data_IF_016040903636
#
_entry.id   IF_016040903636
#
_cell.length_a   1.000
_cell.length_b   1.000
_cell.length_c   1.000
_cell.angle_alpha   90.00
_cell.angle_beta   90.00
_cell.angle_gamma   90.00
#
_symmetry.space_group_name_H-M   'P 1'
#
loop_
_entity.id
_entity.type
_entity.pdbx_description
1 polymer ?
#
# COMPACT_ATOMS: atom_id res chain seq x y z
N UNK A 1 10.61 -5.82 29.13
CA UNK A 1 10.38 -6.09 27.88
C UNK A 1 9.04 -7.03 27.08
N UNK A 2 9.28 -8.04 27.50
CA UNK A 2 8.43 -9.56 27.19
C UNK A 2 7.27 -9.09 27.48
N UNK A 3 6.50 -8.08 28.59
CA UNK A 3 5.32 -7.78 28.73
C UNK A 3 4.87 -6.87 27.72
N UNK A 4 5.28 -5.96 26.98
CA UNK A 4 4.65 -5.31 26.26
C UNK A 4 4.92 -6.21 24.64
N UNK A 5 5.49 -7.02 24.52
CA UNK A 5 6.14 -7.53 23.00
C UNK A 5 4.93 -8.92 23.71
N UNK A 6 4.81 -9.51 24.29
CA UNK A 6 3.14 -10.52 24.18
C UNK A 6 2.13 -9.40 24.13
N UNK A 7 1.74 -8.31 25.22
CA UNK A 7 0.79 -7.75 24.75
C UNK A 7 0.32 -7.28 23.39
N UNK A 8 1.42 -6.85 22.66
CA UNK A 8 1.27 -6.64 21.25
C UNK A 8 0.56 -7.79 20.47
N UNK A 9 1.50 -9.19 20.06
CA UNK A 9 1.31 -10.10 19.87
C UNK A 9 -0.52 -10.75 19.99
N UNK A 10 -0.57 -10.67 21.35
CA UNK A 10 -2.04 -10.95 21.77
C UNK A 10 -3.03 -10.47 21.44
N UNK A 11 -2.57 -9.39 21.25
CA UNK A 11 -3.61 -7.68 20.96
C UNK A 11 -4.36 -8.14 19.31
N UNK A 12 -3.09 -7.96 18.58
CA UNK A 12 -3.27 -8.01 16.93
C UNK A 12 -3.68 -9.36 16.81
N UNK A 13 -3.88 -10.67 17.67
CA UNK A 13 -3.97 -11.93 17.84
C UNK A 13 -6.07 -11.62 17.81
N UNK A 14 -6.28 -10.92 19.14
CA UNK A 14 -7.57 -10.89 19.52
C UNK A 14 -8.33 -9.84 17.78
N UNK A 15 -8.06 -9.41 17.10
CA UNK A 15 -8.54 -8.68 16.11
C UNK A 15 -8.81 -9.29 15.23
N UNK A 16 -10.51 -9.35 14.77
CA UNK A 16 -10.56 -10.24 13.46
C UNK A 16 -10.08 -9.53 12.04
N UNK A 17 -9.55 -10.65 11.42
CA UNK A 17 -8.67 -10.54 9.98
C UNK A 17 -9.76 -9.79 8.87
N UNK A 18 -10.67 -9.80 9.13
CA UNK A 18 -11.60 -9.10 8.08
C UNK A 18 -11.00 -7.17 8.85
N UNK A 19 -11.13 -7.48 9.94
CA UNK A 19 -11.12 -5.78 10.01
C UNK A 19 -9.71 -5.18 10.24
N UNK A 20 -8.57 -6.14 10.18
CA UNK A 20 -7.41 -5.69 9.46
C UNK A 20 -7.33 -5.23 8.27
N UNK A 21 -7.53 -6.37 7.12
CA UNK A 21 -7.80 -6.58 5.64
C UNK A 21 -8.37 -5.21 5.28
N UNK A 22 -9.79 -4.54 5.91
CA UNK A 22 -10.79 -3.80 5.63
C UNK A 22 -9.46 -2.43 6.19
N UNK A 23 -9.25 -2.29 7.00
CA UNK A 23 -8.54 -1.08 6.96
C UNK A 23 -7.53 -0.70 6.04
N UNK A 24 -6.74 -1.39 5.73
CA UNK A 24 -5.85 -1.14 4.76
C UNK A 24 -6.31 -1.11 3.71
N UNK A 25 -7.33 -1.30 2.99
CA UNK A 25 -8.11 -1.36 1.66
C UNK A 25 -8.73 0.44 1.69
N UNK A 26 -9.70 0.72 2.86
CA UNK A 26 -9.96 1.69 3.33
C UNK A 26 -8.94 2.89 3.28
N UNK A 27 -7.59 2.46 3.47
CA UNK A 27 -6.22 3.56 3.25
C UNK A 27 -5.63 3.43 1.72
N UNK A 28 -6.42 2.98 1.29
CA UNK A 28 -5.55 2.81 0.05
C UNK A 28 -4.33 1.88 -0.49
N UNK A 29 -4.30 1.03 0.84
CA UNK A 29 -2.98 0.35 0.76
C UNK A 29 -2.23 -0.81 -0.06
N UNK A 30 -3.69 -1.64 -0.08
CA UNK A 30 -4.10 -3.14 0.04
C UNK A 30 -4.83 -3.25 -1.66
N UNK A 31 -5.37 -2.00 -2.04
CA UNK A 31 -6.26 -2.15 -3.15
C UNK A 31 -5.64 -2.79 -4.31
N UNK A 32 -6.81 -3.26 -5.05
CA UNK A 32 -6.39 -4.05 -6.23
C UNK A 32 -5.92 -2.69 -7.61
N UNK A 33 -4.54 -2.89 -8.13
CA UNK A 33 -4.38 -1.55 -8.93
C UNK A 33 -5.27 -1.83 -9.90
N UNK A 34 -5.99 -2.40 -10.73
CA UNK A 34 -6.91 -2.54 -11.64
C UNK A 34 -8.18 -1.64 -11.32
N UNK A 35 -8.00 -1.12 -9.92
CA UNK A 35 -9.24 0.20 -9.77
C UNK A 35 -10.32 -0.22 -9.37
N UNK A 36 -10.42 -2.51 -9.15
CA UNK A 36 -11.93 -2.34 -9.28
C UNK A 36 -12.66 -2.43 -7.41
N UNK A 37 -11.60 -1.80 -6.59
CA UNK A 37 -11.68 -1.71 -5.23
C UNK A 37 -11.52 -0.49 -4.79
N UNK A 38 -10.99 0.53 -5.65
CA UNK A 38 -11.40 1.91 -5.65
C UNK A 38 -11.96 2.84 -4.66
N UNK A 39 -13.16 2.25 -4.67
CA UNK A 39 -15.05 2.63 -4.03
C UNK A 39 -14.70 1.99 -2.56
N UNK A 40 -13.89 1.39 -1.74
CA UNK A 40 -13.37 1.18 -0.80
C UNK A 40 -12.21 2.05 -0.34
N UNK A 41 -12.15 3.07 -0.20
CA UNK A 41 -10.97 4.11 -0.11
C UNK A 41 -11.99 5.14 0.39
N UNK A 42 -11.88 5.60 1.39
CA UNK A 42 -12.41 6.17 2.40
C UNK A 42 -12.47 7.63 2.36
N UNK A 43 -11.51 7.76 1.60
CA UNK A 43 -11.29 9.93 0.82
C UNK A 43 -12.23 9.88 -0.36
N UNK A 44 -12.62 8.99 -1.18
CA UNK A 44 -13.02 8.63 -2.32
C UNK A 44 -15.03 8.76 -1.90
N UNK A 45 -14.90 8.36 -0.67
CA UNK A 45 -16.54 8.38 -0.51
C UNK A 45 -17.44 9.64 -0.52
N UNK A 46 -18.67 9.84 -0.81
CA UNK A 46 -19.47 11.16 -0.99
C UNK A 46 -18.76 11.99 0.17
N UNK A 47 -18.86 11.55 1.53
CA UNK A 47 -18.74 12.02 2.79
C UNK A 47 -17.32 12.06 3.02
N UNK A 48 -16.21 11.66 2.13
CA UNK A 48 -15.17 11.90 1.78
C UNK A 48 -14.56 13.19 1.84
N UNK A 49 -12.99 13.61 1.69
CA UNK A 49 -12.03 14.49 1.86
C UNK A 49 -11.62 14.73 0.39
N UNK A 50 -12.28 13.87 -0.09
CA UNK A 50 -12.30 13.84 -2.09
C UNK A 50 -12.94 12.75 -2.46
N UNK A 51 -13.76 13.36 -2.27
CA UNK A 51 -15.12 12.91 -3.46
C UNK A 51 -14.99 12.00 -4.72
N UNK A 52 -14.52 12.97 -5.53
CA UNK A 52 -13.61 12.83 -6.98
C UNK A 52 -12.27 12.30 -6.86
N UNK A 53 -12.33 11.68 -6.25
CA UNK A 53 -10.65 11.15 -6.22
C UNK A 53 -10.61 9.55 -7.38
N UNK A 54 -11.80 8.84 -7.18
CA UNK A 54 -11.66 7.63 -7.67
C UNK A 54 -11.94 8.18 -9.51
N UNK A 55 -12.28 9.27 -9.92
CA UNK A 55 -12.79 9.66 -11.00
C UNK A 55 -11.10 10.18 -11.76
N UNK A 56 -10.30 11.16 -10.50
CA UNK A 56 -9.50 11.32 -10.40
C UNK A 56 -8.03 10.71 -10.88
N UNK A 57 -8.03 9.46 -9.95
CA UNK A 57 -7.48 8.27 -10.20
C UNK A 57 -7.34 7.47 -11.47
N UNK A 58 -9.12 7.04 -12.14
CA UNK A 58 -8.97 6.96 -13.01
C UNK A 58 -8.40 7.61 -14.23
N UNK A 59 -8.25 8.66 -14.44
CA UNK A 59 -7.58 9.76 -15.26
C UNK A 59 -6.37 9.53 -15.35
N UNK A 60 -5.68 9.70 -13.97
CA UNK A 60 -4.19 9.42 -14.03
C UNK A 60 -3.99 8.20 -14.33
N UNK A 61 -4.78 6.78 -14.47
CA UNK A 61 -4.07 5.87 -15.28
C UNK A 61 -4.53 5.41 -16.10
N UNK A 62 -5.31 6.34 -17.12
CA UNK A 62 -5.94 6.62 -18.54
C UNK A 62 -4.54 7.18 -19.67
N UNK A 63 -4.07 8.42 -18.19
CA UNK A 63 -2.75 9.26 -18.99
C UNK A 63 -1.43 8.24 -19.37
N UNK A 64 -1.41 6.91 -17.68
CA UNK A 64 -0.44 6.41 -18.12
C UNK A 64 -0.54 5.24 -19.00
N UNK A 65 -1.36 5.03 -19.18
CA UNK A 65 -1.74 3.63 -20.48
C UNK A 65 -1.59 4.48 -21.90
N UNK A 66 -2.10 5.17 -21.80
CA UNK A 66 -1.40 6.10 -23.34
C UNK A 66 -0.24 6.94 -23.72
N UNK A 67 0.82 7.04 -22.65
CA UNK A 67 1.99 7.87 -22.49
C UNK A 67 2.68 6.77 -22.32
N UNK A 68 2.95 5.48 -21.92
CA UNK A 68 3.68 4.83 -21.66
C UNK A 68 4.54 4.41 -22.56
N UNK A 69 5.51 4.51 -23.25
CA UNK A 69 6.38 3.77 -24.03
C UNK A 69 6.56 2.93 -23.10
N UNK A 70 7.54 1.42 -23.16
CA UNK A 70 7.92 1.11 -22.51
C UNK A 70 9.48 1.55 -22.18
N UNK A 71 10.50 2.23 -22.45
CA UNK A 71 10.92 2.74 -21.98
C UNK A 71 10.96 3.73 -20.68
N UNK A 72 9.95 4.49 -20.48
CA UNK A 72 9.57 5.34 -18.99
C UNK A 72 9.35 4.86 -17.74
N UNK A 73 8.76 3.21 -18.36
CA UNK A 73 9.11 2.25 -16.88
C UNK A 73 10.19 1.33 -17.13
N UNK A 74 11.26 1.47 -17.65
CA UNK A 74 12.37 1.12 -17.06
C UNK A 74 12.82 2.02 -16.46
N UNK A 75 12.77 3.47 -16.56
CA UNK A 75 13.87 4.41 -15.57
C UNK A 75 12.98 4.64 -13.94
N UNK A 76 11.73 3.78 -14.31
CA UNK A 76 10.95 4.14 -12.82
C UNK A 76 11.58 2.64 -11.99
N UNK A 77 12.00 2.04 -12.58
CA UNK A 77 12.50 0.66 -11.71
C UNK A 77 13.80 0.50 -11.60
N UNK A 78 14.92 2.00 -12.44
CA UNK A 78 16.06 1.87 -11.85
C UNK A 78 16.45 2.96 -11.08
N UNK A 79 14.85 3.66 -10.94
CA UNK A 79 14.71 4.60 -9.24
C UNK A 79 14.81 3.60 -8.01
N UNK A 80 13.76 2.49 -7.94
CA UNK A 80 13.39 1.46 -6.69
C UNK A 80 15.12 0.81 -6.28
N UNK A 81 16.07 2.04 -5.92
CA UNK A 81 17.01 1.61 -5.06
C UNK A 81 16.62 0.48 -4.13
N UNK A 82 16.58 -0.87 -3.77
CA UNK A 82 16.22 -2.26 -3.14
C UNK A 82 17.67 -2.27 -1.95
N UNK A 83 19.12 -1.41 -2.46
CA UNK A 83 19.97 -1.30 -1.46
C UNK A 83 20.40 0.03 -0.82
N UNK A 84 19.38 0.82 -0.94
CA UNK A 84 19.58 1.78 -0.01
C UNK A 84 19.29 1.35 1.53
N UNK A 85 18.51 0.63 2.00
CA UNK A 85 18.34 -0.28 3.29
C UNK A 85 19.63 -0.71 3.77
N UNK A 86 20.73 -0.89 2.43
CA UNK A 86 21.99 -1.54 3.37
C UNK A 86 23.31 -0.39 3.97
N UNK A 87 22.46 0.47 2.71
CA UNK A 87 23.81 2.04 3.02
C UNK A 87 23.14 3.03 3.90
N UNK A 88 22.08 2.94 4.46
CA UNK A 88 21.59 3.21 6.01
C UNK A 88 21.97 2.70 6.71
N UNK A 89 22.12 1.37 7.28
CA UNK A 89 22.47 0.70 7.92
C UNK A 89 21.63 -0.28 8.55
N UNK A 90 20.12 -0.48 8.13
CA UNK A 90 19.04 -1.20 8.06
C UNK A 90 19.35 -2.42 7.44
N UNK A 91 19.67 -3.78 8.51
CA UNK A 91 19.89 -4.91 7.81
C UNK A 91 18.64 -5.48 8.42
N UNK A 92 17.88 -5.53 6.52
CA UNK A 92 16.73 -6.48 6.92
C UNK A 92 17.17 -7.70 7.77
N UNK A 93 16.55 -8.05 8.70
CA UNK A 93 16.79 -9.19 9.60
C UNK A 93 15.95 -10.24 8.43
N UNK A 94 16.84 -11.80 9.02
CA UNK A 94 16.11 -12.47 8.22
C UNK A 94 15.22 -13.78 8.85
N UNK A 95 14.66 -12.65 9.80
CA UNK A 95 13.24 -13.25 10.51
C UNK A 95 12.30 -13.62 10.01
N UNK A 96 12.72 -13.67 8.70
CA UNK A 96 11.35 -14.12 7.52
C UNK A 96 11.69 -15.83 6.96
N UNK A 97 13.24 -16.10 7.07
CA UNK A 97 13.23 -17.82 7.02
C UNK A 97 12.97 -18.35 7.80
N UNK A 98 11.43 -19.19 7.68
CA UNK A 98 10.56 -20.30 8.06
C UNK A 98 10.87 -20.94 7.31
#
# INVERSE_FOLDING_TARGET
>A
MDVYLRWIVDTWDSLPKELITRSFKVCGISNAVDGSEDDLIHCFKPEGSCPEGRRLLANEHLKLSVSLAVSDLVDLVEEIDLYQDNVNGYISDESLEL
#
